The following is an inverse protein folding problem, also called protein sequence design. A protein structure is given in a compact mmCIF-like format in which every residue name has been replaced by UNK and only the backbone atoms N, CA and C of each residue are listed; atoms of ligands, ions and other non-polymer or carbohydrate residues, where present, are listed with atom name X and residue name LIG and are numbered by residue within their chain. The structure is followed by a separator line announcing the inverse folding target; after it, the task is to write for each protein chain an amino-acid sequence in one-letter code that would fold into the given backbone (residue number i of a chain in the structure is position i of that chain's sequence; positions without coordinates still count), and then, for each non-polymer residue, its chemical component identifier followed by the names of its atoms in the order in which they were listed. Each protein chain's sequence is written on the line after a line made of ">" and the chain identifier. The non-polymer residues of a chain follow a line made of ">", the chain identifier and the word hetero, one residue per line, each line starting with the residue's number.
data_IF_466472620216
#
_entry.id   IF_466472620216
#
_cell.length_a   1.000
_cell.length_b   1.000
_cell.length_c   1.000
_cell.angle_alpha   90.00
_cell.angle_beta   90.00
_cell.angle_gamma   90.00
#
_symmetry.space_group_name_H-M   'P 1'
#
loop_
_entity.id
_entity.type
_entity.pdbx_description
1 polymer ?
#
# COMPACT_ATOMS: atom_id res chain seq x y z
N UNK A 1 -64.54 2.59 67.45
CA UNK A 1 -64.36 2.34 66.34
C UNK A 1 -64.10 0.72 66.28
N UNK A 2 -65.12 0.48 65.43
CA UNK A 2 -65.36 -1.05 65.14
C UNK A 2 -64.55 -2.07 64.65
N UNK A 3 -63.82 -3.06 65.79
CA UNK A 3 -63.07 -3.73 65.29
C UNK A 3 -62.84 -4.08 64.01
N UNK A 4 -64.15 -4.36 63.28
CA UNK A 4 -64.64 -5.04 62.03
C UNK A 4 -63.79 -3.86 60.85
N UNK A 5 -64.30 -2.48 61.19
CA UNK A 5 -63.84 -1.42 60.18
C UNK A 5 -62.49 -1.58 60.18
N UNK A 6 -61.61 -1.85 61.40
CA UNK A 6 -60.11 -1.67 61.17
C UNK A 6 -59.31 -2.99 60.10
N UNK A 7 -60.36 -3.86 60.06
CA UNK A 7 -59.93 -5.21 59.74
C UNK A 7 -60.42 -5.23 58.01
N UNK A 8 -60.89 -4.41 57.87
CA UNK A 8 -61.66 -4.21 56.28
C UNK A 8 -60.58 -2.98 55.83
N UNK A 9 -60.13 -2.10 56.35
CA UNK A 9 -59.33 -1.06 55.80
C UNK A 9 -57.69 -1.72 55.83
N UNK A 10 -57.66 -2.28 56.53
CA UNK A 10 -56.06 -3.11 56.61
C UNK A 10 -55.95 -4.23 55.34
N UNK A 11 -57.25 -4.85 54.90
CA UNK A 11 -57.35 -5.80 53.82
C UNK A 11 -57.89 -5.04 52.58
N UNK A 12 -58.09 -3.85 52.79
CA UNK A 12 -58.24 -2.70 51.54
C UNK A 12 -56.80 -2.53 50.97
N UNK A 13 -55.60 -1.93 52.09
CA UNK A 13 -54.63 -0.86 52.24
C UNK A 13 -53.89 -2.15 51.05
N UNK A 14 -54.09 -3.39 52.12
CA UNK A 14 -52.69 -4.88 51.79
C UNK A 14 -53.16 -5.04 49.97
N UNK A 15 -54.59 -4.96 49.37
CA UNK A 15 -54.72 -5.11 48.06
C UNK A 15 -54.21 -4.19 47.32
N UNK A 16 -54.47 -2.51 47.47
CA UNK A 16 -53.61 -1.59 46.77
C UNK A 16 -52.50 -1.73 46.97
N UNK A 17 -51.59 -2.12 47.89
CA UNK A 17 -50.21 -2.79 47.64
C UNK A 17 -49.90 -3.76 47.26
N UNK A 18 -50.64 -4.47 46.86
CA UNK A 18 -50.57 -5.78 46.10
C UNK A 18 -50.57 -4.92 44.33
N UNK A 19 -51.53 -4.30 44.19
CA UNK A 19 -51.51 -3.80 42.92
C UNK A 19 -50.69 -2.45 42.58
N UNK A 20 -50.32 -2.30 43.65
CA UNK A 20 -49.28 -1.12 43.09
C UNK A 20 -47.68 -2.15 43.14
N UNK A 21 -47.54 -3.18 43.73
CA UNK A 21 -45.96 -3.79 43.62
C UNK A 21 -46.31 -4.56 41.80
N UNK A 22 -47.27 -5.30 41.89
CA UNK A 22 -47.55 -5.80 40.41
C UNK A 22 -47.27 -4.78 39.34
N UNK A 23 -48.12 -3.10 39.49
CA UNK A 23 -47.36 -2.07 38.64
C UNK A 23 -46.07 -1.93 38.30
N UNK A 24 -45.60 -1.84 39.57
CA UNK A 24 -44.20 -1.37 39.88
C UNK A 24 -43.37 -2.31 39.41
N UNK A 25 -43.38 -3.65 38.49
CA UNK A 25 -42.36 -5.01 38.29
C UNK A 25 -43.13 -4.41 36.75
N UNK A 26 -44.21 -4.02 36.09
CA UNK A 26 -44.49 -4.21 35.04
C UNK A 26 -43.55 -2.90 34.31
N UNK A 27 -43.89 -1.83 35.05
CA UNK A 27 -42.78 -0.61 34.62
C UNK A 27 -41.47 -0.91 34.56
N UNK A 28 -41.19 -1.60 35.90
CA UNK A 28 -39.46 -1.95 35.60
C UNK A 28 -39.22 -2.85 34.46
N UNK A 29 -40.12 -3.61 34.08
CA UNK A 29 -40.07 -4.37 32.76
C UNK A 29 -39.64 -4.00 31.62
N UNK A 30 -41.10 -2.71 31.39
CA UNK A 30 -40.87 -1.88 30.28
C UNK A 30 -39.78 -1.03 29.79
N UNK A 31 -39.61 -0.84 31.23
CA UNK A 31 -38.05 0.15 31.14
C UNK A 31 -36.90 -0.65 30.88
N UNK A 32 -36.58 -1.77 31.45
CA UNK A 32 -35.40 -2.41 30.90
C UNK A 32 -35.77 -3.00 29.52
N UNK A 33 -36.84 -3.63 28.99
CA UNK A 33 -37.10 -3.39 27.60
C UNK A 33 -36.76 -2.33 26.67
N UNK A 34 -37.14 -1.62 27.05
CA UNK A 34 -36.48 0.00 26.31
C UNK A 34 -35.32 0.10 26.21
N UNK A 35 -34.27 0.39 27.79
CA UNK A 35 -33.16 0.17 27.62
C UNK A 35 -32.11 -0.71 26.86
N UNK A 36 -32.91 -2.34 26.89
CA UNK A 36 -32.08 -3.25 25.92
C UNK A 36 -32.19 -2.84 24.26
N UNK A 37 -33.36 -2.35 24.17
CA UNK A 37 -33.44 -1.95 22.43
C UNK A 37 -32.70 -1.22 22.25
N UNK A 38 -32.31 0.46 23.44
CA UNK A 38 -31.81 1.63 23.14
C UNK A 38 -29.90 0.98 22.66
N UNK A 39 -29.62 0.34 23.93
CA UNK A 39 -28.42 -0.30 24.05
C UNK A 39 -27.96 -1.08 22.18
N UNK A 40 -28.72 -2.10 22.08
CA UNK A 40 -28.45 -2.50 20.87
C UNK A 40 -28.74 -1.32 19.79
N UNK A 41 -29.34 -0.50 19.51
CA UNK A 41 -29.23 -0.07 18.99
C UNK A 41 -28.20 1.06 18.74
N UNK A 42 -27.71 1.68 19.50
CA UNK A 42 -26.63 2.32 20.04
C UNK A 42 -24.96 1.41 19.75
N UNK A 43 -25.15 0.28 20.11
CA UNK A 43 -24.24 -0.56 19.55
C UNK A 43 -24.18 -0.78 18.14
N UNK A 44 -25.17 -0.96 17.10
CA UNK A 44 -25.10 -1.27 15.68
C UNK A 44 -24.65 0.15 15.19
N UNK A 45 -24.73 1.25 15.97
CA UNK A 45 -24.51 2.34 15.17
C UNK A 45 -23.13 2.57 15.05
N UNK A 46 -22.65 2.24 16.71
CA UNK A 46 -20.71 2.34 16.92
C UNK A 46 -20.35 1.45 16.19
N UNK A 47 -20.92 0.55 15.52
CA UNK A 47 -20.82 -0.45 14.49
C UNK A 47 -20.82 -0.04 13.61
N UNK A 48 -21.51 0.71 12.90
CA UNK A 48 -21.74 1.46 11.37
C UNK A 48 -20.91 2.52 11.39
N UNK A 49 -20.59 3.13 12.66
CA UNK A 49 -19.29 4.66 12.34
C UNK A 49 -18.38 3.74 12.13
N UNK A 50 -17.63 2.86 12.85
CA UNK A 50 -16.31 2.49 12.71
C UNK A 50 -16.72 1.65 11.30
N UNK A 51 -17.53 1.23 11.03
CA UNK A 51 -17.00 0.76 9.31
C UNK A 51 -16.93 1.78 8.50
N UNK A 52 -18.00 2.76 8.05
CA UNK A 52 -18.06 3.90 7.61
C UNK A 52 -16.55 4.63 7.38
N UNK A 53 -15.83 4.28 8.69
CA UNK A 53 -15.26 5.40 8.89
C UNK A 53 -14.02 4.63 8.46
N UNK A 54 -13.79 3.65 8.66
CA UNK A 54 -12.31 2.64 7.62
C UNK A 54 -12.97 3.04 6.46
N UNK A 55 -13.97 2.40 5.70
CA UNK A 55 -14.21 2.58 4.73
C UNK A 55 -13.92 3.87 3.84
N UNK A 56 -14.25 4.77 4.22
CA UNK A 56 -14.17 6.20 3.89
C UNK A 56 -12.42 6.19 3.91
N UNK A 57 -11.97 6.15 4.88
CA UNK A 57 -10.36 6.63 5.33
C UNK A 57 -9.50 5.70 4.04
N UNK A 58 -10.16 3.80 3.84
CA UNK A 58 -9.47 3.43 3.33
C UNK A 58 -9.78 3.79 1.27
N UNK A 59 -10.60 4.61 1.14
CA UNK A 59 -11.16 4.96 -0.05
C UNK A 59 -10.57 6.68 -0.48
N UNK A 60 -10.65 7.29 0.66
CA UNK A 60 -10.10 8.47 0.79
C UNK A 60 -8.25 8.66 0.38
N UNK A 61 -7.71 7.36 1.05
CA UNK A 61 -6.48 7.63 0.75
C UNK A 61 -5.76 6.87 -0.23
N UNK A 62 -6.93 5.86 -0.43
CA UNK A 62 -6.24 4.99 -2.11
C UNK A 62 -6.25 6.60 -3.15
N UNK A 63 -7.30 7.46 -3.36
CA UNK A 63 -7.20 8.69 -3.52
C UNK A 63 -6.28 9.15 -3.90
N UNK A 64 -5.81 9.43 -2.45
CA UNK A 64 -4.81 10.35 -1.90
C UNK A 64 -2.87 10.04 -2.95
N UNK A 65 -3.08 8.55 -2.19
CA UNK A 65 -1.55 7.67 -2.93
C UNK A 65 -1.85 7.80 -4.43
N UNK A 66 -2.83 7.92 -5.03
CA UNK A 66 -3.14 7.51 -6.37
C UNK A 66 -2.28 8.88 -7.15
N UNK A 67 -3.16 10.27 -6.75
CA UNK A 67 -2.50 11.95 -6.57
C UNK A 67 -1.03 11.65 -6.28
N UNK A 68 -0.63 11.33 -5.63
CA UNK A 68 0.44 11.49 -5.08
C UNK A 68 1.44 10.99 -5.81
N UNK A 69 0.91 9.53 -6.57
CA UNK A 69 1.94 8.68 -7.76
C UNK A 69 2.20 10.24 -8.81
N UNK A 70 0.71 10.31 -8.94
CA UNK A 70 0.88 11.23 -10.48
C UNK A 70 1.45 12.25 -10.11
N UNK A 71 1.68 13.09 -9.57
CA UNK A 71 2.42 14.57 -9.20
C UNK A 71 3.94 14.16 -9.36
N UNK A 72 4.42 12.86 -8.27
CA UNK A 72 5.71 12.56 -8.53
C UNK A 72 6.77 12.01 -10.06
N UNK A 73 5.48 11.23 -10.91
CA UNK A 73 5.66 10.78 -12.33
C UNK A 73 5.51 12.76 -12.95
N UNK A 74 4.62 13.98 -12.67
CA UNK A 74 4.72 14.86 -13.44
C UNK A 74 5.38 15.83 -12.57
N UNK A 75 6.29 15.55 -11.83
CA UNK A 75 7.27 16.30 -11.18
C UNK A 75 9.02 15.51 -12.02
N UNK A 76 8.40 14.34 -12.17
CA UNK A 76 9.82 13.28 -12.76
C UNK A 76 9.85 14.26 -14.33
N UNK A 77 9.11 14.22 -14.89
CA UNK A 77 8.60 14.35 -16.19
C UNK A 77 9.17 15.96 -16.35
N UNK A 78 8.67 16.86 -15.55
CA UNK A 78 9.06 18.42 -15.63
C UNK A 78 10.68 18.43 -15.28
N UNK A 79 11.04 17.65 -14.15
CA UNK A 79 12.67 17.38 -14.14
C UNK A 79 13.20 16.97 -15.53
N UNK A 80 12.67 15.88 -16.23
CA UNK A 80 13.28 15.32 -17.48
C UNK A 80 13.23 15.93 -18.57
N UNK A 81 12.33 17.38 -18.79
CA UNK A 81 12.28 17.93 -20.04
C UNK A 81 13.20 19.12 -19.98
N UNK A 82 13.00 19.56 -18.43
CA UNK A 82 14.25 20.58 -18.09
C UNK A 82 15.59 20.25 -18.44
N UNK A 83 15.89 19.08 -18.67
CA UNK A 83 17.29 18.52 -18.97
C UNK A 83 17.41 17.77 -20.19
N UNK A 84 16.38 18.42 -20.99
CA UNK A 84 16.21 17.71 -22.62
C UNK A 84 16.13 16.16 -22.41
N UNK A 85 15.64 15.33 -21.73
CA UNK A 85 15.16 14.06 -21.50
C UNK A 85 13.95 13.52 -21.69
N UNK A 86 13.51 12.79 -21.99
CA UNK A 86 11.98 12.11 -21.39
C UNK A 86 11.96 10.85 -21.01
N UNK A 87 10.59 10.40 -20.53
CA UNK A 87 10.39 9.16 -19.58
C UNK A 87 9.55 8.14 -20.70
N UNK A 88 10.31 7.68 -21.05
CA UNK A 88 8.96 6.09 -21.84
C UNK A 88 9.03 5.44 -20.86
N UNK A 89 7.55 4.92 -20.54
CA UNK A 89 7.30 3.48 -19.94
C UNK A 89 7.61 1.97 -20.87
N UNK A 90 8.42 2.27 -21.47
CA UNK A 90 8.58 0.72 -22.99
C UNK A 90 9.69 0.21 -21.97
N UNK A 91 9.80 -0.84 -21.76
CA UNK A 91 10.79 -2.08 -21.34
C UNK A 91 11.53 -2.23 -22.50
N UNK A 92 13.01 -2.12 -22.12
CA UNK A 92 13.81 -3.02 -23.30
C UNK A 92 13.09 -4.53 -23.27
N UNK A 93 13.27 -5.48 -24.31
CA UNK A 93 12.87 -6.52 -24.64
C UNK A 93 13.86 -7.49 -24.28
N UNK A 94 14.19 -8.76 -23.87
CA UNK A 94 15.15 -9.50 -23.74
C UNK A 94 15.88 -10.01 -24.91
N UNK A 95 14.94 -10.11 -25.91
CA UNK A 95 15.85 -10.09 -27.59
C UNK A 95 16.84 -8.91 -27.39
N UNK A 96 16.32 -7.94 -27.57
CA UNK A 96 17.41 -6.51 -27.79
C UNK A 96 18.62 -6.40 -26.48
N UNK A 97 18.20 -7.04 -25.47
CA UNK A 97 18.75 -6.77 -24.30
C UNK A 97 20.19 -7.77 -25.03
N UNK A 98 20.01 -9.29 -24.84
CA UNK A 98 20.85 -10.30 -25.34
C UNK A 98 21.87 -9.57 -26.43
N UNK A 99 21.20 -8.64 -27.56
CA UNK A 99 21.94 -8.48 -28.49
C UNK A 99 23.12 -7.03 -28.67
N UNK A 100 23.35 -6.55 -27.36
CA UNK A 100 24.00 -6.36 -26.51
C UNK A 100 25.20 -6.87 -26.29
N UNK A 101 25.36 -8.51 -26.22
CA UNK A 101 25.90 -9.31 -25.89
C UNK A 101 26.65 -8.87 -24.29
N UNK A 102 26.13 -8.48 -23.65
CA UNK A 102 26.69 -8.23 -21.89
C UNK A 102 26.54 -9.61 -21.21
N UNK A 103 25.44 -10.29 -21.90
CA UNK A 103 25.47 -11.84 -21.37
C UNK A 103 25.18 -12.40 -21.90
N UNK A 104 25.25 -14.23 -21.88
CA UNK A 104 24.93 -15.11 -23.02
C UNK A 104 23.57 -15.64 -23.17
N UNK A 105 23.31 -15.70 -22.03
CA UNK A 105 21.63 -16.29 -21.40
C UNK A 105 20.91 -16.19 -20.81
N UNK A 106 19.73 -15.84 -20.72
CA UNK A 106 19.09 -15.59 -19.48
C UNK A 106 18.00 -16.40 -19.19
N UNK A 107 17.47 -16.66 -17.88
CA UNK A 107 16.81 -17.16 -17.46
C UNK A 107 15.65 -16.58 -17.54
N UNK A 108 15.76 -15.12 -16.63
CA UNK A 108 14.64 -14.36 -16.45
C UNK A 108 15.25 -13.07 -16.64
N UNK A 109 14.26 -11.99 -17.22
CA UNK A 109 14.29 -10.88 -17.71
C UNK A 109 13.34 -9.93 -17.62
N UNK A 110 13.17 -8.80 -17.08
CA UNK A 110 12.42 -7.99 -16.51
C UNK A 110 12.99 -6.28 -16.72
N UNK A 111 12.60 -5.25 -17.58
CA UNK A 111 12.42 -3.86 -17.44
C UNK A 111 11.38 -3.15 -17.28
N UNK A 112 11.49 -2.32 -17.19
CA UNK A 112 10.20 -1.49 -16.93
C UNK A 112 10.37 -0.15 -17.32
N UNK A 113 11.39 0.81 -17.24
CA UNK A 113 11.30 2.43 -17.28
C UNK A 113 12.54 2.29 -18.44
N UNK A 114 12.26 3.55 -19.13
CA UNK A 114 13.34 3.99 -20.17
C UNK A 114 13.54 5.66 -19.98
N UNK A 115 14.47 6.25 -19.59
CA UNK A 115 15.13 7.26 -19.51
C UNK A 115 15.85 8.07 -20.22
N UNK A 116 15.24 8.38 -21.89
CA UNK A 116 15.96 8.58 -22.95
C UNK A 116 16.91 10.61 -22.99
N UNK A 117 17.72 10.71 -22.67
CA UNK A 117 18.51 12.00 -22.75
C UNK A 117 19.09 11.93 -24.13
N UNK A 118 19.65 13.18 -24.72
CA UNK A 118 20.25 12.97 -26.29
C UNK A 118 21.05 12.23 -25.90
N UNK A 119 22.13 11.86 -25.44
CA UNK A 119 23.65 11.07 -25.63
C UNK A 119 23.48 9.93 -25.17
N UNK A 120 22.80 9.48 -24.12
CA UNK A 120 22.73 8.34 -23.00
C UNK A 120 21.06 7.80 -23.30
N UNK A 121 20.98 6.83 -22.72
CA UNK A 121 19.43 6.10 -22.39
C UNK A 121 20.19 5.48 -20.95
N UNK A 122 19.13 5.21 -20.20
CA UNK A 122 18.97 4.49 -18.62
C UNK A 122 17.52 3.90 -18.96
N UNK A 123 17.74 2.78 -18.77
CA UNK A 123 17.18 1.66 -18.32
C UNK A 123 17.24 0.90 -16.83
N UNK A 124 15.94 0.69 -16.36
CA UNK A 124 15.99 0.10 -15.02
C UNK A 124 15.78 -1.60 -15.84
N UNK A 125 16.69 -2.22 -14.80
CA UNK A 125 16.69 -3.85 -15.75
C UNK A 125 17.14 -4.56 -14.02
N UNK A 126 16.56 -6.11 -14.43
CA UNK A 126 16.36 -7.08 -13.30
C UNK A 126 16.33 -8.51 -14.06
N UNK A 127 17.40 -9.34 -13.93
CA UNK A 127 17.74 -10.55 -14.71
C UNK A 127 18.66 -11.79 -13.49
N UNK A 128 18.21 -12.71 -13.85
CA UNK A 128 18.51 -13.91 -13.85
C UNK A 128 19.48 -14.34 -14.50
N UNK A 129 20.38 -14.85 -14.62
CA UNK A 129 21.14 -15.56 -15.51
C UNK A 129 21.24 -17.18 -15.53
N UNK A 130 21.58 -18.15 -16.44
CA UNK A 130 21.41 -19.67 -16.23
C UNK A 130 22.02 -20.32 -14.82
N UNK A 131 22.85 -19.60 -14.45
CA UNK A 131 24.08 -19.86 -13.18
C UNK A 131 23.29 -19.68 -11.99
N UNK A 132 22.29 -18.80 -12.50
CA UNK A 132 21.07 -18.29 -11.21
C UNK A 132 21.54 -17.30 -10.16
N UNK A 133 22.79 -16.33 -10.80
CA UNK A 133 23.08 -15.27 -10.54
C UNK A 133 22.29 -14.37 -10.85
N UNK A 134 21.95 -13.44 -9.87
CA UNK A 134 21.18 -12.61 -9.64
C UNK A 134 21.68 -10.81 -9.87
N UNK A 135 20.80 -10.01 -11.01
CA UNK A 135 21.36 -8.93 -11.12
C UNK A 135 19.97 -7.78 -10.89
N UNK A 136 19.96 -6.89 -10.37
CA UNK A 136 19.49 -6.11 -10.49
C UNK A 136 20.12 -4.22 -10.52
N UNK A 137 19.73 -3.84 -11.08
CA UNK A 137 20.37 -2.69 -11.51
C UNK A 137 19.64 -1.60 -12.36
N UNK A 138 20.91 -0.98 -13.09
CA UNK A 138 20.46 -0.36 -14.43
C UNK A 138 21.25 0.00 -15.27
N UNK A 139 20.99 -0.28 -16.39
CA UNK A 139 21.87 -0.37 -17.90
C UNK A 139 21.90 1.48 -18.36
N UNK A 140 22.63 1.56 -18.38
CA UNK A 140 23.38 2.85 -19.30
C UNK A 140 23.84 2.10 -20.60
N UNK A 141 23.08 3.24 -21.96
CA UNK A 141 23.64 2.76 -23.08
C UNK A 141 23.59 4.38 -23.80
N UNK A 142 25.29 4.99 -23.84
CA UNK A 142 25.71 5.84 -24.17
C UNK A 142 25.59 5.70 -26.35
N UNK A 143 24.61 7.19 -26.50
CA UNK A 143 24.53 6.91 -28.12
C UNK A 143 25.85 7.34 -28.78
N UNK A 144 26.67 8.20 -28.21
CA UNK A 144 28.29 8.18 -28.76
C UNK A 144 29.25 7.37 -28.40
N UNK A 145 29.88 6.50 -29.08
CA UNK A 145 30.88 6.22 -29.10
C UNK A 145 32.74 6.85 -29.10
N UNK A 146 32.38 7.16 -27.34
CA UNK A 146 34.00 7.87 -26.63
C UNK A 146 34.85 6.80 -25.92
N UNK A 147 36.28 7.01 -26.16
CA UNK A 147 37.12 6.56 -25.41
C UNK A 147 36.35 6.24 -23.96
N UNK A 148 35.75 4.85 -23.49
CA UNK A 148 35.34 5.51 -21.92
C UNK A 148 35.88 3.92 -21.29
N UNK A 149 35.65 4.35 -20.03
CA UNK A 149 36.77 3.15 -19.04
C UNK A 149 35.98 2.13 -19.64
N UNK A 150 37.07 0.66 -19.86
CA UNK A 150 36.27 -0.39 -19.95
C UNK A 150 36.55 -0.84 -18.52
N UNK A 151 35.52 -1.35 -18.40
CA UNK A 151 34.74 -2.34 -17.17
C UNK A 151 34.68 -4.01 -17.08
N UNK A 152 35.56 -4.89 -17.27
CA UNK A 152 35.67 -5.91 -18.20
C UNK A 152 35.33 -7.11 -17.05
N UNK A 153 35.40 -6.80 -15.65
CA UNK A 153 34.51 -7.98 -14.85
C UNK A 153 33.24 -8.01 -14.64
N UNK A 154 33.05 -9.04 -15.05
CA UNK A 154 31.22 -9.29 -15.05
C UNK A 154 31.14 -9.99 -13.54
N UNK A 155 32.10 -10.59 -12.87
CA UNK A 155 32.20 -10.89 -11.31
C UNK A 155 31.30 -9.67 -10.60
N UNK A 156 31.90 -8.31 -10.96
CA UNK A 156 31.47 -7.15 -10.37
C UNK A 156 30.08 -7.10 -9.59
N UNK A 157 28.96 -7.16 -10.98
CA UNK A 157 27.83 -6.96 -10.70
C UNK A 157 26.85 -7.75 -10.11
N UNK A 158 27.67 -9.35 -9.54
CA UNK A 158 26.85 -10.38 -8.89
C UNK A 158 27.47 -10.25 -7.39
N UNK A 159 28.47 -8.79 -6.69
CA UNK A 159 28.43 -8.79 -5.84
C UNK A 159 27.35 -8.15 -4.62
N UNK A 160 26.72 -9.32 -3.83
CA UNK A 160 26.01 -8.48 -2.53
C UNK A 160 26.22 -7.17 -2.11
N UNK A 161 25.59 -6.44 -2.73
CA UNK A 161 25.71 -4.92 -1.96
C UNK A 161 25.43 -5.54 -0.29
N UNK A 162 26.26 -4.39 0.44
CA UNK A 162 26.02 -4.67 1.49
C UNK A 162 25.93 -3.16 2.61
N UNK A 163 26.09 -1.84 1.65
CA UNK A 163 25.30 -0.74 1.97
C UNK A 163 23.99 -0.76 0.86
N UNK A 164 23.16 0.03 1.71
CA UNK A 164 21.68 0.42 0.79
C UNK A 164 21.75 1.57 0.38
N UNK A 165 22.93 2.29 0.51
CA UNK A 165 23.01 3.49 -0.69
C UNK A 165 23.45 2.97 -2.09
N UNK A 166 23.24 3.66 -2.85
CA UNK A 166 23.70 3.68 -4.24
C UNK A 166 25.11 4.23 -4.66
N UNK A 167 25.77 2.94 -5.30
CA UNK A 167 27.56 3.23 -5.34
C UNK A 167 27.53 2.72 -7.31
N UNK A 168 28.82 2.61 -7.74
CA UNK A 168 29.13 2.99 -8.91
C UNK A 168 30.23 2.11 -8.17
N UNK A 169 30.32 1.31 -7.57
CA UNK A 169 31.37 0.41 -7.61
C UNK A 169 31.48 -1.27 -8.26
N UNK A 170 30.33 -1.31 -8.62
CA UNK A 170 30.12 -2.52 -9.16
C UNK A 170 29.29 -2.66 -10.46
N UNK A 171 30.25 -1.79 -11.60
CA UNK A 171 29.98 -1.75 -12.74
C UNK A 171 30.71 -2.58 -13.47
N UNK A 172 29.66 -3.41 -14.24
CA UNK A 172 30.68 -4.15 -15.55
C UNK A 172 30.13 -3.40 -16.86
N UNK A 173 30.78 -3.32 -18.08
CA UNK A 173 30.84 -2.79 -19.24
C UNK A 173 31.24 -3.27 -20.74
N UNK A 174 30.37 -2.73 -21.62
CA UNK A 174 31.00 -3.86 -23.04
C UNK A 174 30.42 -3.01 -24.22
N UNK A 175 31.83 -2.13 -24.69
CA UNK A 175 31.44 -1.29 -25.42
C UNK A 175 30.50 -0.03 -25.43
N UNK A 176 29.92 0.54 -25.60
CA UNK A 176 28.81 1.63 -24.89
C UNK A 176 27.87 1.41 -23.99
N UNK A 177 27.54 0.05 -23.41
CA UNK A 177 26.28 -0.11 -22.54
C UNK A 177 27.17 -0.45 -21.76
N UNK A 178 26.28 -0.07 -20.20
CA UNK A 178 27.23 -0.24 -18.78
C UNK A 178 25.96 -0.95 -17.64
N UNK A 179 26.61 -2.23 -17.47
CA UNK A 179 25.41 -2.39 -16.21
C UNK A 179 25.63 -1.85 -14.79
N UNK A 180 25.36 -1.18 -13.89
CA UNK A 180 25.77 -0.82 -12.66
C UNK A 180 24.68 -1.28 -11.16
#
# INVERSE_FOLDING_TARGET
>A
MDLKSLENNRLYILKRLGILKFLSIIEALLVGFLAFVFIRDALIAVILAVFVGVFFFRFTAKKLKLAQKELQINALNLFLRRFGAKFKKQSLSQKDFLKLGLTKDLKEFKSQNCFEFKDFKIYDIQFLDENKRFFCGILLEISKANKNPSFENEEQIYIKLTDKNFTLNHIFSKENHYLI
#
